data_IF_613056199641
#
_entry.id   IF_613056199641
#
_cell.length_a   1.000
_cell.length_b   1.000
_cell.length_c   1.000
_cell.angle_alpha   90.00
_cell.angle_beta   90.00
_cell.angle_gamma   90.00
#
_symmetry.space_group_name_H-M   'P 1'
#
loop_
_entity.id
_entity.type
_entity.pdbx_description
1 polymer ?
#
# COMPACT_ATOMS: atom_id res chain seq x y z
N UNK A 1 -16.98 7.46 -2.45
CA UNK A 1 -16.69 6.81 -2.66
C UNK A 1 -15.79 6.09 -1.35
N UNK A 2 -15.19 5.10 -0.99
CA UNK A 2 -14.70 4.22 0.64
C UNK A 2 -13.23 4.78 0.07
N UNK A 3 -12.43 5.47 0.70
CA UNK A 3 -10.82 5.43 0.87
C UNK A 3 -9.99 3.98 1.57
N UNK A 4 -8.86 4.03 1.01
CA UNK A 4 -8.27 3.01 1.85
C UNK A 4 -6.66 3.02 1.60
N UNK A 5 -6.37 2.79 3.16
CA UNK A 5 -4.78 3.06 3.53
C UNK A 5 -4.36 1.75 4.23
N UNK A 6 -3.55 0.95 3.09
CA UNK A 6 -2.97 -0.56 3.84
C UNK A 6 -1.41 -0.11 4.55
N UNK A 7 -1.20 -0.81 5.25
CA UNK A 7 -0.21 -0.91 6.14
C UNK A 7 0.36 -2.24 6.74
N UNK A 8 1.51 -2.22 7.06
CA UNK A 8 2.29 -3.09 7.61
C UNK A 8 3.73 -3.16 7.25
N UNK A 9 4.54 -4.00 8.37
CA UNK A 9 6.03 -4.15 8.93
C UNK A 9 6.70 -4.20 7.27
N UNK A 10 8.03 -3.60 7.24
CA UNK A 10 8.76 -3.50 6.25
C UNK A 10 7.60 -3.09 4.76
N UNK A 11 8.09 -3.73 3.60
CA UNK A 11 7.68 -3.83 2.65
C UNK A 11 6.21 -4.66 1.89
N UNK A 12 5.89 -4.54 3.16
CA UNK A 12 4.39 -5.69 2.56
C UNK A 12 3.34 -4.49 2.18
N UNK A 13 3.47 -3.45 2.63
CA UNK A 13 2.22 -2.36 2.09
C UNK A 13 2.82 -1.92 0.39
N UNK A 14 3.94 -1.92 0.38
CA UNK A 14 4.40 -1.38 -1.27
C UNK A 14 3.92 -2.83 -2.13
N UNK A 15 4.38 -4.41 -1.69
CA UNK A 15 4.15 -4.95 -2.19
C UNK A 15 2.90 -5.33 -2.81
N UNK A 16 2.06 -5.27 -1.47
CA UNK A 16 0.72 -5.30 -2.31
C UNK A 16 -0.02 -4.39 -3.19
N UNK A 17 0.64 -3.23 -2.93
CA UNK A 17 -0.07 -2.40 -3.86
C UNK A 17 0.49 -2.56 -5.34
N UNK A 18 1.17 -2.79 -5.30
CA UNK A 18 2.34 -3.21 -6.91
C UNK A 18 1.38 -4.17 -7.42
N UNK A 19 1.36 -5.37 -6.36
CA UNK A 19 0.38 -6.76 -6.76
C UNK A 19 -0.73 -5.94 -7.26
N UNK A 20 -1.75 -4.81 -6.63
CA UNK A 20 -3.23 -4.60 -6.87
C UNK A 20 -3.11 -3.60 -8.28
N UNK A 21 -2.53 -2.81 -8.08
CA UNK A 21 -1.58 -2.34 -9.67
C UNK A 21 -1.76 -2.87 -11.10
N UNK A 22 -1.11 -4.16 -10.44
CA UNK A 22 -0.51 -5.33 -11.80
C UNK A 22 -1.73 -5.95 -12.15
N UNK A 23 -2.89 -6.52 -11.46
CA UNK A 23 -4.12 -7.19 -11.41
C UNK A 23 -5.25 -6.19 -11.71
N UNK A 24 -5.48 -5.15 -11.09
CA UNK A 24 -6.56 -4.44 -11.35
C UNK A 24 -6.40 -2.94 -11.96
N UNK A 25 -5.12 -2.33 -12.49
CA UNK A 25 -4.46 -1.02 -12.47
C UNK A 25 -4.73 -0.06 -11.73
N UNK A 26 -4.44 0.87 -11.17
CA UNK A 26 -4.41 2.39 -10.97
C UNK A 26 -5.52 2.53 -10.08
N UNK A 27 -5.60 3.10 -8.12
CA UNK A 27 -6.97 3.05 -7.86
C UNK A 27 -6.85 4.53 -7.35
N UNK A 28 -7.90 5.33 -7.61
CA UNK A 28 -7.90 6.49 -7.30
C UNK A 28 -8.18 6.95 -5.62
N UNK A 29 -8.42 5.82 -4.61
CA UNK A 29 -8.45 6.40 -2.98
C UNK A 29 -7.51 5.39 -2.08
N UNK A 30 -6.50 4.90 -2.95
CA UNK A 30 -5.47 3.61 -2.33
C UNK A 30 -3.98 4.28 -1.76
N UNK A 31 -4.09 4.07 -0.55
CA UNK A 31 -2.56 4.58 -0.12
C UNK A 31 -1.54 3.75 0.51
N UNK A 32 -0.30 3.67 -0.02
CA UNK A 32 0.35 2.16 1.03
C UNK A 32 1.27 2.61 1.88
N UNK A 33 0.90 2.37 2.73
CA UNK A 33 1.81 3.49 4.45
C UNK A 33 2.78 2.26 5.18
N UNK A 34 3.92 2.10 4.61
CA UNK A 34 4.86 1.27 4.96
C UNK A 34 5.34 1.71 6.28
N UNK A 35 5.47 0.48 7.79
CA UNK A 35 6.12 0.48 8.41
C UNK A 35 7.74 0.24 8.76
N UNK A 36 8.90 0.90 8.43
CA UNK A 36 10.44 0.48 8.24
C UNK A 36 11.04 0.68 9.78
N UNK A 37 11.84 -0.27 10.26
CA UNK A 37 12.54 -0.03 11.59
C UNK A 37 13.34 1.27 12.08
N UNK A 38 13.44 1.47 10.79
CA UNK A 38 14.45 2.63 10.85
C UNK A 38 13.51 4.20 10.61
N UNK A 39 12.39 4.30 10.53
CA UNK A 39 11.82 5.27 10.58
C UNK A 39 11.40 5.82 11.83
N UNK A 40 11.05 7.23 12.34
CA UNK A 40 11.03 7.36 13.93
C UNK A 40 9.03 7.18 14.55
#
# INVERSE_FOLDING_TARGET
MIGCIVTGHGEFAGGLAQALTMIAGEQEHFEAVPFRETEP
#
